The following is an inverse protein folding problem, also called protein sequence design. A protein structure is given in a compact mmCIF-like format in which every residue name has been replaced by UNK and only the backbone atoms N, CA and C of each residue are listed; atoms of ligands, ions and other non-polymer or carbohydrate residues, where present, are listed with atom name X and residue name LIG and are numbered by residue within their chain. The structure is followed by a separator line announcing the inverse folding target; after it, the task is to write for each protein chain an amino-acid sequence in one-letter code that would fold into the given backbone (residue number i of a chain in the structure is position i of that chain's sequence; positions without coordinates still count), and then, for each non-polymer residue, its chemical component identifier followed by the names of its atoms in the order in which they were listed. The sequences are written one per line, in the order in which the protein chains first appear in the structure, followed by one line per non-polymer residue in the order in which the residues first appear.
data_IF_660034298879
#
_entry.id   IF_660034298879
#
_cell.length_a   1.000
_cell.length_b   1.000
_cell.length_c   1.000
_cell.angle_alpha   90.00
_cell.angle_beta   90.00
_cell.angle_gamma   90.00
#
_symmetry.space_group_name_H-M   'P 1'
#
loop_
_entity.id
_entity.type
_entity.pdbx_description
1 polymer ?
#
# COMPACT_ATOMS: atom_id res chain seq x y z
N UNK A 1 31.89 -44.43 3.61
CA UNK A 1 32.52 -43.11 3.68
C UNK A 1 31.98 -41.92 2.83
N UNK A 2 31.76 -41.10 4.19
CA UNK A 2 30.66 -39.89 4.32
C UNK A 2 31.49 -38.79 3.94
N UNK A 3 31.26 -38.10 2.75
CA UNK A 3 31.60 -36.87 2.63
C UNK A 3 30.48 -35.80 3.18
N UNK A 4 31.09 -34.84 4.69
CA UNK A 4 29.98 -34.17 4.94
C UNK A 4 29.67 -33.09 4.04
N UNK A 5 28.43 -32.17 4.43
CA UNK A 5 27.97 -31.57 3.87
C UNK A 5 28.50 -30.04 4.04
N UNK A 6 29.44 -29.83 3.08
CA UNK A 6 29.93 -28.27 4.06
C UNK A 6 29.52 -27.67 2.44
N UNK A 7 27.92 -26.94 2.45
CA UNK A 7 27.89 -25.69 1.87
C UNK A 7 26.30 -25.31 2.88
N UNK A 8 26.67 -24.98 4.01
CA UNK A 8 26.08 -23.83 4.87
C UNK A 8 25.63 -22.82 4.56
N UNK A 9 24.51 -22.76 3.45
CA UNK A 9 24.15 -21.30 3.19
C UNK A 9 23.04 -20.91 4.04
N UNK A 10 23.18 -20.03 4.78
CA UNK A 10 22.69 -19.11 5.55
C UNK A 10 21.48 -18.45 5.33
N UNK A 11 20.39 -18.99 6.26
CA UNK A 11 19.45 -18.67 5.82
C UNK A 11 19.42 -16.96 5.89
N UNK A 12 18.94 -16.37 4.32
CA UNK A 12 18.35 -15.19 4.13
C UNK A 12 16.95 -14.94 4.30
N UNK A 13 16.78 -13.72 5.08
CA UNK A 13 15.50 -13.76 4.83
C UNK A 13 14.99 -11.97 4.64
N UNK A 14 14.16 -11.64 4.05
CA UNK A 14 13.47 -10.60 3.98
C UNK A 14 12.09 -9.82 4.15
N UNK A 15 11.86 -9.04 5.06
CA UNK A 15 10.34 -8.04 5.10
C UNK A 15 9.74 -7.09 4.11
N UNK A 16 8.85 -7.63 3.43
CA UNK A 16 8.28 -6.47 2.07
C UNK A 16 7.44 -5.49 2.16
N UNK A 17 7.35 -4.37 2.41
CA UNK A 17 6.65 -3.09 2.59
C UNK A 17 4.82 -3.14 1.72
N UNK A 18 4.81 -4.20 1.03
CA UNK A 18 3.59 -4.56 0.89
C UNK A 18 2.61 -5.43 1.78
N UNK A 19 1.47 -5.08 2.13
CA UNK A 19 0.83 -6.31 3.02
C UNK A 19 -0.46 -6.80 2.35
N UNK A 20 -0.55 -8.06 2.97
CA UNK A 20 -1.99 -8.87 2.94
C UNK A 20 -2.34 -8.93 3.64
N UNK A 21 -3.92 -8.12 3.99
CA UNK A 21 -4.55 -7.85 4.86
C UNK A 21 -6.39 -8.24 4.58
N UNK A 22 -7.31 -7.83 5.71
CA UNK A 22 -8.35 -8.10 5.09
C UNK A 22 -8.87 -9.46 5.18
N UNK A 23 -10.39 -9.33 4.42
CA UNK A 23 -10.76 -10.88 4.61
C UNK A 23 -10.48 -11.51 3.24
N UNK A 24 -9.76 -10.74 2.24
CA UNK A 24 -9.15 -12.05 0.96
C UNK A 24 -7.44 -12.35 1.51
N UNK A 25 -6.82 -11.65 2.57
CA UNK A 25 -5.82 -12.29 3.40
C UNK A 25 -5.09 -13.72 2.63
N UNK A 26 -5.74 -14.55 3.23
CA UNK A 26 -5.61 -16.00 3.11
C UNK A 26 -5.12 -16.26 1.07
N UNK A 27 -6.24 -15.41 0.38
CA UNK A 27 -5.77 -15.83 -1.13
C UNK A 27 -4.96 -15.01 -1.57
N UNK A 28 -4.69 -13.64 -1.34
CA UNK A 28 -3.41 -12.97 -1.70
C UNK A 28 -2.12 -13.57 -1.20
N UNK A 29 -1.92 -14.25 0.11
CA UNK A 29 -1.12 -14.83 0.28
C UNK A 29 -0.51 -16.04 -0.56
N UNK A 30 -1.48 -17.30 -0.67
CA UNK A 30 -1.87 -18.03 -1.94
C UNK A 30 -1.21 -18.07 -2.81
N UNK A 31 -1.72 -16.34 -3.59
CA UNK A 31 -1.06 -15.82 -4.84
C UNK A 31 0.40 -15.30 -4.68
N UNK A 32 0.60 -14.67 -3.86
CA UNK A 32 2.05 -14.47 -3.50
C UNK A 32 3.11 -16.12 -3.91
N UNK A 33 2.72 -16.60 -2.48
CA UNK A 33 3.29 -18.07 -2.63
C UNK A 33 3.38 -18.71 -3.72
N UNK A 34 2.25 -18.50 -4.77
CA UNK A 34 2.44 -19.74 -5.97
C UNK A 34 3.38 -19.04 -6.68
N UNK A 35 3.42 -18.13 -7.15
CA UNK A 35 4.24 -16.70 -7.59
C UNK A 35 5.58 -17.20 -7.19
N UNK A 36 6.18 -17.20 -6.12
CA UNK A 36 6.90 -17.16 -5.57
C UNK A 36 7.67 -18.26 -5.87
N UNK A 37 7.24 -19.20 -5.74
CA UNK A 37 7.46 -20.49 -6.26
C UNK A 37 7.69 -20.96 -7.55
N UNK A 38 6.85 -20.44 -8.62
CA UNK A 38 7.24 -20.08 -9.96
C UNK A 38 8.33 -19.81 -10.16
N UNK A 39 8.68 -18.67 -9.41
CA UNK A 39 9.68 -17.99 -9.69
C UNK A 39 11.16 -18.92 -9.32
N UNK A 40 11.21 -18.98 -8.21
CA UNK A 40 12.66 -20.40 -7.93
C UNK A 40 12.54 -21.29 -8.72
N UNK A 41 11.40 -22.16 -8.91
CA UNK A 41 11.68 -23.64 -9.81
C UNK A 41 12.40 -23.63 -10.75
N UNK A 42 13.17 -22.66 -11.21
CA UNK A 42 14.50 -23.17 -12.06
C UNK A 42 16.00 -22.45 -11.08
N UNK A 43 15.62 -21.91 -9.71
CA UNK A 43 17.11 -21.47 -9.63
C UNK A 43 17.42 -22.55 -8.15
N UNK A 44 18.56 -22.34 -7.91
CA UNK A 44 19.06 -22.95 -6.32
C UNK A 44 18.77 -21.98 -5.42
N UNK A 45 17.24 -22.08 -5.05
CA UNK A 45 16.81 -21.65 -3.37
C UNK A 45 15.96 -22.33 -3.69
N UNK A 46 15.31 -22.59 -1.69
CA UNK A 46 14.27 -23.32 -1.81
C UNK A 46 13.55 -22.01 -0.54
N UNK A 47 12.36 -21.77 -0.97
CA UNK A 47 11.24 -20.77 0.11
C UNK A 47 11.51 -21.77 1.62
N UNK A 48 11.90 -21.38 2.20
CA UNK A 48 12.01 -21.80 4.06
C UNK A 48 11.34 -21.50 4.82
N UNK A 49 10.32 -20.20 4.41
CA UNK A 49 9.53 -18.92 5.47
C UNK A 49 8.71 -18.60 4.59
N UNK A 50 7.51 -18.22 4.35
CA UNK A 50 6.58 -17.95 4.02
C UNK A 50 5.33 -16.90 4.89
N UNK A 51 5.28 -15.89 4.98
CA UNK A 51 3.81 -15.21 5.88
C UNK A 51 4.20 -14.03 5.59
N UNK A 52 3.48 -13.76 7.00
CA UNK A 52 3.51 -11.99 7.74
C UNK A 52 3.52 -11.75 8.77
N UNK A 53 4.46 -10.50 9.15
CA UNK A 53 4.49 -9.77 10.43
C UNK A 53 3.80 -9.60 11.30
N UNK A 54 3.22 -9.14 12.27
CA UNK A 54 2.25 -8.59 13.06
C UNK A 54 1.78 -7.69 12.67
N UNK A 55 2.20 -6.96 11.49
CA UNK A 55 1.30 -5.96 10.87
C UNK A 55 0.62 -5.76 9.12
N UNK A 56 1.15 -7.53 9.20
CA UNK A 56 0.63 -7.77 7.78
C UNK A 56 1.71 -8.01 7.00
N UNK A 57 2.21 -7.33 6.68
CA UNK A 57 3.43 -7.08 5.86
C UNK A 57 4.80 -8.46 5.18
N UNK A 58 4.97 -8.78 4.15
CA UNK A 58 4.86 -9.93 3.75
C UNK A 58 5.99 -10.17 4.30
N UNK A 59 6.40 -11.62 5.20
CA UNK A 59 7.80 -11.96 5.63
C UNK A 59 8.16 -13.15 4.73
N UNK A 60 9.22 -13.13 4.08
CA UNK A 60 9.85 -14.25 3.39
C UNK A 60 11.63 -14.45 3.90
N UNK A 61 11.45 -16.39 4.14
CA UNK A 61 12.73 -16.89 4.23
C UNK A 61 13.29 -17.49 3.08
N UNK A 62 14.36 -17.49 2.89
CA UNK A 62 15.29 -18.45 1.17
C UNK A 62 16.43 -18.80 2.00
N UNK A 63 16.63 -20.33 1.63
CA UNK A 63 17.88 -20.97 1.65
C UNK A 63 18.30 -21.37 -0.03
N UNK A 64 19.63 -21.49 -0.24
CA UNK A 64 19.86 -21.38 -1.42
C UNK A 64 21.06 -20.34 -2.05
N UNK A 65 21.72 -20.52 -2.96
CA UNK A 65 22.80 -19.98 -3.54
C UNK A 65 22.04 -18.42 -4.38
N UNK A 66 21.03 -18.45 -5.04
CA UNK A 66 20.25 -17.54 -5.63
C UNK A 66 20.03 -17.02 -4.62
N UNK A 67 19.68 -16.96 -3.05
CA UNK A 67 18.57 -16.35 -2.46
C UNK A 67 18.62 -14.83 -2.22
N UNK A 68 19.76 -14.39 -2.99
CA UNK A 68 19.92 -12.94 -2.86
C UNK A 68 19.66 -12.03 -3.86
N UNK A 69 19.57 -12.68 -5.74
CA UNK A 69 18.73 -12.63 -6.45
C UNK A 69 17.51 -12.48 -6.32
N UNK A 70 16.82 -13.33 -5.81
CA UNK A 70 15.14 -13.85 -5.21
C UNK A 70 14.75 -12.55 -4.08
N UNK A 71 15.20 -12.38 -3.26
CA UNK A 71 15.11 -10.90 -2.54
C UNK A 71 15.07 -9.88 -3.23
N UNK A 72 15.98 -9.63 -4.15
CA UNK A 72 16.21 -8.07 -4.84
C UNK A 72 15.09 -8.29 -5.61
N UNK A 73 14.66 -9.11 -6.09
CA UNK A 73 13.07 -8.70 -7.21
C UNK A 73 12.36 -8.59 -6.00
N UNK A 74 11.99 -9.41 -5.27
CA UNK A 74 10.75 -9.66 -4.61
C UNK A 74 10.31 -7.55 -3.68
N UNK A 75 12.00 -7.54 -3.47
CA UNK A 75 12.34 -5.86 -3.18
C UNK A 75 11.83 -5.06 -4.00
N UNK A 76 12.20 -5.11 -5.33
CA UNK A 76 11.77 -4.13 -6.33
C UNK A 76 10.03 -4.52 -6.83
N UNK A 77 9.45 -5.06 -5.96
CA UNK A 77 8.07 -5.84 -6.54
C UNK A 77 6.74 -5.31 -5.79
N UNK A 78 7.83 -5.43 -4.08
CA UNK A 78 6.63 -5.51 -2.96
C UNK A 78 7.41 -4.61 -2.14
N UNK A 79 7.91 -4.07 -2.69
CA UNK A 79 9.06 -3.21 -1.79
C UNK A 79 9.74 -3.32 -0.09
N UNK A 80 10.94 -2.86 -0.21
CA UNK A 80 12.11 -3.05 1.15
C UNK A 80 10.86 -2.66 2.27
N UNK A 81 11.15 -3.16 3.47
CA UNK A 81 10.51 -2.67 4.69
C UNK A 81 12.37 -2.18 5.37
N UNK A 82 11.98 -0.97 6.05
CA UNK A 82 13.02 -0.22 6.25
C UNK A 82 13.32 -0.39 8.18
N UNK A 83 14.96 -0.72 8.21
CA UNK A 83 15.16 -0.84 9.75
C UNK A 83 15.19 0.76 10.14
N UNK A 84 14.46 0.90 11.22
CA UNK A 84 14.53 2.54 12.28
C UNK A 84 15.10 3.08 12.11
N UNK A 85 16.96 2.38 12.31
CA UNK A 85 17.93 3.13 12.19
C UNK A 85 18.49 3.56 11.08
N UNK A 86 18.00 3.57 9.97
CA UNK A 86 17.92 4.00 8.51
C UNK A 86 17.38 4.97 8.17
N UNK A 87 16.33 5.17 8.82
CA UNK A 87 15.39 6.16 8.74
C UNK A 87 16.30 7.54 9.12
N UNK A 88 16.09 8.64 8.13
CA UNK A 88 16.54 9.80 8.11
C UNK A 88 15.61 10.66 7.61
N UNK A 89 15.96 11.91 8.41
CA UNK A 89 15.42 13.51 7.96
C UNK A 89 15.93 13.59 6.82
N UNK A 90 14.56 14.90 6.01
CA UNK A 90 14.79 14.51 4.63
C UNK A 90 14.60 13.07 3.62
N UNK A 91 14.67 11.61 4.06
CA UNK A 91 14.47 11.16 3.36
C UNK A 91 12.77 10.57 2.94
N UNK A 92 12.58 10.01 1.58
CA UNK A 92 10.77 10.26 1.19
C UNK A 92 10.84 8.40 1.26
N UNK A 93 9.88 8.21 2.12
CA UNK A 93 9.58 6.57 1.98
C UNK A 93 8.48 6.36 1.69
N UNK A 94 8.20 5.32 1.00
CA UNK A 94 6.78 4.92 0.83
C UNK A 94 6.31 4.55 2.21
N UNK A 95 4.71 4.67 2.07
CA UNK A 95 3.81 4.36 3.51
C UNK A 95 2.66 4.41 2.88
N UNK A 96 1.97 4.08 4.32
CA UNK A 96 0.07 3.45 3.81
C UNK A 96 -0.58 4.66 5.12
N UNK A 97 -1.76 5.12 4.89
CA UNK A 97 -2.33 5.22 5.93
C UNK A 97 -2.76 4.47 6.80
N UNK A 98 -2.93 4.58 8.36
CA UNK A 98 -3.35 4.07 9.10
C UNK A 98 -4.15 4.69 10.03
N UNK A 99 -5.47 4.12 10.63
CA UNK A 99 -6.44 4.69 11.59
C UNK A 99 -6.95 5.75 10.89
N UNK A 100 -7.42 6.18 9.37
CA UNK A 100 -7.50 7.47 9.46
C UNK A 100 -8.98 8.04 10.17
N UNK A 101 -8.64 9.09 10.35
CA UNK A 101 -10.07 10.21 11.13
C UNK A 101 -10.38 9.85 12.73
N UNK A 102 -9.71 8.66 13.43
CA UNK A 102 -9.81 7.91 14.64
C UNK A 102 -9.11 8.83 15.86
N UNK A 103 -7.98 9.71 15.27
CA UNK A 103 -7.32 10.91 16.21
C UNK A 103 -7.82 12.02 15.30
N UNK A 104 -7.74 13.37 16.18
CA UNK A 104 -7.65 14.74 15.53
C UNK A 104 -6.71 14.98 15.31
N UNK A 105 -5.17 15.11 15.95
CA UNK A 105 -4.38 16.17 15.66
C UNK A 105 -3.25 15.62 15.11
N UNK A 106 -3.38 14.53 13.56
CA UNK A 106 -2.63 13.99 12.75
C UNK A 106 -3.15 13.07 11.69
N UNK A 107 -2.40 12.71 11.02
CA UNK A 107 -2.40 11.29 10.55
C UNK A 107 -1.24 10.26 10.55
N UNK A 108 -1.26 8.80 10.83
CA UNK A 108 -0.02 8.08 11.25
C UNK A 108 -0.04 7.47 9.95
N UNK A 109 1.20 6.94 9.31
CA UNK A 109 1.33 6.37 8.37
C UNK A 109 2.69 5.13 8.35
N UNK A 110 2.18 3.97 8.28
CA UNK A 110 3.07 3.08 8.24
C UNK A 110 3.79 2.71 7.09
N UNK A 111 5.38 3.30 7.47
CA UNK A 111 6.11 2.78 6.14
C UNK A 111 7.44 1.37 6.66
N UNK A 112 6.55 0.38 7.11
CA UNK A 112 7.00 -0.77 6.95
C UNK A 112 8.61 -0.69 7.95
N UNK A 113 8.38 -0.02 9.24
CA UNK A 113 9.57 -0.08 9.94
C UNK A 113 9.71 -0.94 10.89
N UNK A 114 11.21 -2.14 10.59
CA UNK A 114 11.59 -3.05 11.39
C UNK A 114 12.37 -1.92 12.72
N UNK A 115 11.80 -2.73 13.81
CA UNK A 115 11.67 -2.18 15.23
C UNK A 115 11.01 -3.27 16.18
N UNK A 116 11.88 -3.45 17.37
CA UNK A 116 11.23 -4.03 18.56
C UNK A 116 9.98 -3.49 19.02
N UNK A 117 9.52 -1.97 18.50
CA UNK A 117 8.36 -1.53 18.73
C UNK A 117 7.78 -1.18 17.41
N UNK A 118 6.50 -1.21 17.44
CA UNK A 118 5.98 -0.24 16.25
C UNK A 118 6.10 0.71 15.81
N UNK A 119 6.63 1.81 14.54
CA UNK A 119 6.83 2.69 14.62
C UNK A 119 6.20 3.40 13.56
N UNK A 120 5.54 4.14 13.80
CA UNK A 120 4.30 5.23 12.43
C UNK A 120 4.94 6.52 12.27
N UNK A 121 4.95 7.05 11.25
CA UNK A 121 5.19 7.92 10.72
C UNK A 121 4.16 9.51 11.68
N UNK A 122 4.38 9.95 12.36
CA UNK A 122 3.06 11.07 12.29
C UNK A 122 2.98 12.08 11.75
N UNK A 123 2.42 12.38 10.77
CA UNK A 123 1.98 13.93 9.95
C UNK A 123 1.21 14.48 10.75
N UNK A 124 1.70 15.65 11.35
CA UNK A 124 0.52 16.68 12.06
C UNK A 124 -0.45 17.13 10.87
N UNK A 125 -1.39 17.48 11.67
CA UNK A 125 -2.50 18.56 11.45
C UNK A 125 -1.98 19.53 10.89
N UNK A 126 -1.60 20.24 11.68
CA UNK A 126 -0.98 21.65 11.07
C UNK A 126 -0.18 21.30 9.50
N UNK A 127 0.67 20.60 9.25
CA UNK A 127 1.24 20.08 8.07
C UNK A 127 0.36 19.80 7.30
N UNK A 128 -0.90 19.07 7.08
CA UNK A 128 -1.54 18.66 6.21
C UNK A 128 -2.57 20.02 6.19
N UNK A 129 -3.36 20.39 6.76
CA UNK A 129 -3.41 22.07 6.88
C UNK A 129 -2.26 22.55 5.93
N UNK A 130 -1.10 23.26 5.89
CA UNK A 130 -0.59 24.05 4.93
C UNK A 130 -0.41 23.50 3.72
N UNK A 131 0.18 22.06 3.69
CA UNK A 131 0.13 21.39 2.08
C UNK A 131 -0.72 21.26 1.48
N UNK A 132 -2.16 21.10 1.62
CA UNK A 132 -3.53 21.35 1.08
C UNK A 132 -4.05 22.58 1.24
N UNK A 133 -3.14 24.05 1.65
CA UNK A 133 -3.89 25.07 2.25
C UNK A 133 -5.68 25.25 2.81
N UNK A 134 -5.61 24.00 3.16
CA UNK A 134 -7.41 23.59 3.70
C UNK A 134 -7.40 24.15 5.59
N UNK A 135 -8.37 24.97 6.05
CA UNK A 135 -8.15 25.34 7.40
C UNK A 135 -9.58 24.67 7.87
N UNK A 136 -9.57 23.34 7.80
CA UNK A 136 -10.19 22.53 8.56
C UNK A 136 -9.91 21.58 9.05
N UNK A 137 -11.22 21.28 10.15
CA UNK A 137 -10.30 19.73 10.95
C UNK A 137 -9.89 18.48 10.00
N UNK A 138 -9.33 17.69 10.73
CA UNK A 138 -8.25 16.85 10.01
C UNK A 138 -9.78 15.42 9.44
N UNK A 139 -10.80 15.28 10.44
CA UNK A 139 -11.73 14.20 9.80
C UNK A 139 -12.33 14.98 8.70
N UNK A 140 -12.68 16.15 8.51
CA UNK A 140 -13.04 16.77 7.64
C UNK A 140 -12.47 16.85 5.94
N UNK A 141 -10.67 17.07 6.34
CA UNK A 141 -10.15 16.94 5.75
C UNK A 141 -9.99 15.45 4.54
N UNK A 142 -9.51 14.55 5.87
CA UNK A 142 -9.82 12.96 5.23
C UNK A 142 -11.12 12.62 4.56
N UNK A 143 -12.00 12.88 5.13
CA UNK A 143 -12.91 13.31 4.30
C UNK A 143 -13.56 13.47 2.92
N UNK A 144 -12.89 14.63 3.21
CA UNK A 144 -13.12 15.34 1.79
C UNK A 144 -12.39 15.20 0.49
N UNK A 145 -11.06 14.65 1.12
CA UNK A 145 -9.75 13.95 -0.39
C UNK A 145 -9.67 12.65 -0.14
N UNK A 146 -10.83 11.52 0.78
CA UNK A 146 -11.13 10.36 0.68
C UNK A 146 -9.55 9.60 1.07
N UNK A 147 -9.39 10.19 2.56
CA UNK A 147 -7.92 9.94 2.55
C UNK A 147 -8.95 8.68 3.83
N UNK A 148 -8.59 7.40 3.37
CA UNK A 148 -8.38 5.95 4.08
C UNK A 148 -7.43 5.20 4.22
N UNK A 149 -8.21 4.48 5.15
CA UNK A 149 -6.85 2.99 5.69
C UNK A 149 -6.16 2.28 4.45
N UNK A 150 -5.06 2.00 4.88
CA UNK A 150 -4.16 1.75 3.71
C UNK A 150 -4.08 1.98 2.12
N UNK A 151 -4.74 3.75 2.08
CA UNK A 151 -4.30 4.25 0.86
C UNK A 151 -2.61 4.75 0.86
N UNK A 152 -1.84 4.34 -0.42
CA UNK A 152 -0.33 4.55 -0.39
C UNK A 152 0.04 5.71 -0.51
N UNK A 153 0.54 6.27 -0.12
CA UNK A 153 1.22 7.49 -0.14
C UNK A 153 2.72 7.58 0.28
N UNK A 154 3.19 8.61 -0.35
CA UNK A 154 5.07 8.94 -0.29
C UNK A 154 5.05 9.60 1.16
N UNK A 155 6.23 10.07 2.07
CA UNK A 155 6.59 10.77 3.02
C UNK A 155 7.44 11.09 3.26
N UNK A 156 7.86 12.63 3.13
CA UNK A 156 9.01 13.48 3.66
C UNK A 156 9.40 12.85 5.00
N UNK A 157 10.46 12.38 5.81
CA UNK A 157 10.44 12.17 6.99
C UNK A 157 11.49 14.03 7.10
N UNK A 158 10.45 14.50 8.46
CA UNK A 158 11.06 15.98 8.88
C UNK A 158 11.59 15.79 10.14
N UNK A 159 11.40 14.68 10.97
CA UNK A 159 12.63 14.73 12.45
C UNK A 159 12.04 13.24 12.92
N UNK A 160 13.12 12.61 13.53
CA UNK A 160 13.62 11.27 13.82
C UNK A 160 14.33 11.53 15.34
N UNK A 161 13.44 10.90 16.10
CA UNK A 161 13.68 10.58 17.78
C UNK A 161 13.81 9.44 17.97
N UNK A 162 15.03 8.47 17.65
CA UNK A 162 15.36 7.10 18.14
C UNK A 162 15.08 6.85 19.28
N UNK A 163 15.21 7.85 20.31
CA UNK A 163 15.24 7.75 21.85
C UNK A 163 13.41 6.76 22.31
N UNK A 164 12.67 7.86 21.72
CA UNK A 164 11.14 7.65 21.64
C UNK A 164 10.96 7.43 20.73
N UNK A 165 11.60 6.33 20.19
CA UNK A 165 10.90 5.84 18.31
C UNK A 165 9.72 6.75 17.83
N UNK A 166 10.08 7.84 17.58
CA UNK A 166 8.80 8.61 17.32
C UNK A 166 9.69 9.64 15.83
N UNK A 167 8.53 9.59 15.07
CA UNK A 167 9.14 9.66 13.29
C UNK A 167 8.04 10.94 13.02
N UNK A 168 7.97 12.42 13.00
CA UNK A 168 7.54 13.04 12.13
C UNK A 168 8.05 13.46 10.61
N UNK A 169 7.15 13.48 9.83
CA UNK A 169 6.71 13.57 8.59
C UNK A 169 5.62 14.54 7.75
N UNK A 170 6.04 14.77 6.41
CA UNK A 170 4.88 15.60 5.84
C UNK A 170 4.70 14.97 4.30
N UNK A 171 3.42 14.75 3.66
CA UNK A 171 3.38 14.56 2.96
C UNK A 171 4.45 14.55 1.11
N UNK A 172 4.86 13.53 1.06
CA UNK A 172 5.89 13.86 -0.24
C UNK A 172 5.28 14.68 -1.64
N UNK A 173 6.08 15.57 -2.25
CA UNK A 173 5.11 16.04 -3.27
C UNK A 173 4.91 15.29 -3.88
N UNK A 174 5.05 13.69 -4.59
CA UNK A 174 4.83 13.11 -5.39
C UNK A 174 3.58 12.74 -4.44
N UNK A 175 2.90 12.53 -3.56
CA UNK A 175 1.54 12.41 -3.34
C UNK A 175 0.52 13.39 -3.15
N UNK A 176 1.06 14.82 -3.16
CA UNK A 176 0.65 16.00 -3.34
C UNK A 176 -0.07 16.05 -4.78
N UNK A 177 1.19 15.57 -5.47
CA UNK A 177 0.69 16.04 -7.01
C UNK A 177 -0.21 14.81 -7.69
N UNK A 178 -0.45 13.70 -6.99
CA UNK A 178 -1.11 12.84 -7.28
C UNK A 178 -2.48 13.37 -6.90
N UNK A 179 -2.53 13.79 -5.81
CA UNK A 179 -4.30 14.27 -5.44
C UNK A 179 -4.66 15.67 -6.13
N UNK A 180 -3.87 16.00 -6.37
CA UNK A 180 -4.43 17.57 -7.25
C UNK A 180 -4.47 16.85 -8.50
N UNK A 181 -3.65 16.13 -9.36
CA UNK A 181 -4.32 15.69 -10.81
C UNK A 181 -5.42 14.47 -10.81
N UNK A 182 -4.74 14.29 -9.90
CA UNK A 182 -6.73 13.50 -9.38
C UNK A 182 -7.95 13.97 -9.08
N UNK A 183 -7.73 15.43 -8.30
CA UNK A 183 -8.94 16.48 -7.91
C UNK A 183 -9.38 17.60 -9.64
N UNK A 184 -8.26 17.59 -10.12
CA UNK A 184 -8.49 17.62 -11.23
C UNK A 184 -8.60 17.11 -12.64
N UNK A 185 -8.65 16.27 -12.37
CA UNK A 185 -9.16 15.41 -13.45
C UNK A 185 -10.72 15.34 -13.90
N UNK A 186 -11.69 14.84 -14.97
CA UNK A 186 -12.97 14.83 -15.12
C UNK A 186 -13.22 13.48 -15.08
N UNK A 187 -12.05 12.45 -14.54
CA UNK A 187 -12.77 10.83 -14.28
C UNK A 187 -13.12 10.63 -13.16
N UNK A 188 -13.98 9.90 -12.79
CA UNK A 188 -14.32 9.14 -11.62
C UNK A 188 -13.52 8.18 -11.31
N UNK A 189 -12.64 7.64 -10.05
CA UNK A 189 -12.16 6.44 -9.57
C UNK A 189 -12.79 5.77 -8.68
N UNK A 190 -12.86 4.63 -8.85
CA UNK A 190 -13.04 3.63 -8.18
C UNK A 190 -11.46 2.81 -7.45
N UNK A 191 -11.93 3.76 -5.64
CA UNK A 191 -10.54 2.87 -5.09
C UNK A 191 -10.53 1.53 -4.50
N UNK A 192 -9.65 0.45 -4.53
CA UNK A 192 -9.74 -0.77 -3.92
C UNK A 192 -8.45 -1.07 -3.27
N UNK A 193 -8.98 -1.62 -2.29
CA UNK A 193 -7.52 -1.87 -1.20
C UNK A 193 -7.59 -3.66 -0.92
N UNK A 194 -6.85 -4.00 -0.67
CA UNK A 194 -6.51 -5.79 -0.15
C UNK A 194 -7.14 -6.79 -1.24
N UNK A 195 -6.77 -6.20 -2.52
CA UNK A 195 -7.66 -6.83 -3.63
C UNK A 195 -6.49 -7.06 -4.67
N UNK A 196 -5.61 -7.97 -5.70
CA UNK A 196 -4.82 -8.08 -6.66
C UNK A 196 -5.69 -7.86 -7.55
N UNK A 197 -4.92 -7.54 -8.87
CA UNK A 197 -5.79 -6.79 -10.06
C UNK A 197 -6.39 -7.94 -10.84
N UNK A 198 -6.16 -9.51 -10.91
CA UNK A 198 -6.69 -10.52 -11.61
C UNK A 198 -8.02 -11.04 -10.64
N UNK A 199 -8.16 -10.68 -9.31
CA UNK A 199 -9.64 -10.67 -8.72
C UNK A 199 -10.58 -9.65 -9.27
N UNK A 200 -9.85 -8.14 -9.52
CA UNK A 200 -10.62 -6.70 -9.82
C UNK A 200 -11.33 -7.43 -11.09
N UNK A 201 -10.43 -7.52 -12.31
CA UNK A 201 -10.90 -8.02 -14.17
C UNK A 201 -11.90 -8.89 -13.38
N UNK A 202 -11.59 -10.10 -12.98
CA UNK A 202 -12.67 -11.55 -13.00
C UNK A 202 -13.83 -10.81 -12.08
N UNK A 203 -14.26 -9.89 -11.49
CA UNK A 203 -15.14 -9.22 -11.21
C UNK A 203 -15.99 -8.11 -12.38
N UNK A 204 -15.00 -7.62 -12.79
CA UNK A 204 -15.79 -6.68 -13.69
C UNK A 204 -16.02 -7.14 -15.21
N UNK A 205 -15.52 -8.43 -15.34
CA UNK A 205 -15.92 -9.09 -16.69
C UNK A 205 -17.33 -9.76 -16.53
N UNK A 206 -17.35 -10.65 -14.87
CA UNK A 206 -18.41 -10.91 -14.71
C UNK A 206 -19.53 -10.30 -14.76
N UNK A 207 -19.40 -8.70 -14.95
CA UNK A 207 -20.41 -8.19 -14.57
C UNK A 207 -20.19 -7.38 -16.12
N UNK A 208 -19.65 -7.06 -17.10
CA UNK A 208 -19.51 -6.80 -18.14
C UNK A 208 -19.06 -5.70 -18.00
N UNK A 209 -18.16 -5.21 -17.16
CA UNK A 209 -18.17 -3.58 -16.52
C UNK A 209 -16.18 -3.18 -17.07
N UNK A 210 -15.57 -4.15 -17.60
CA UNK A 210 -14.42 -4.25 -17.94
C UNK A 210 -13.78 -2.72 -19.00
N UNK A 211 -14.71 -3.06 -19.68
CA UNK A 211 -14.45 -2.27 -20.52
C UNK A 211 -14.88 -0.86 -20.13
N UNK A 212 -15.50 -0.46 -19.23
CA UNK A 212 -15.53 0.83 -18.49
C UNK A 212 -14.38 1.07 -17.79
N UNK A 213 -13.63 0.86 -17.39
CA UNK A 213 -12.15 0.96 -17.02
C UNK A 213 -11.33 1.68 -18.14
N UNK A 214 -11.24 2.93 -17.94
CA UNK A 214 -9.89 3.60 -18.88
C UNK A 214 -8.33 2.90 -18.09
N UNK A 215 -8.14 3.17 -17.03
CA UNK A 215 -6.85 2.38 -16.65
C UNK A 215 -7.17 1.78 -15.11
N UNK A 216 -6.15 0.93 -14.92
CA UNK A 216 -5.99 0.18 -14.30
C UNK A 216 -4.43 1.07 -13.29
N UNK A 217 -4.54 2.24 -12.23
CA UNK A 217 -3.37 2.47 -11.75
C UNK A 217 -3.01 1.47 -10.56
N UNK A 218 -1.82 0.95 -10.78
CA UNK A 218 -1.45 0.46 -9.16
C UNK A 218 -1.08 1.45 -8.19
N UNK A 219 -1.56 1.38 -7.14
CA UNK A 219 -1.28 2.66 -6.03
C UNK A 219 -0.39 1.63 -5.04
N UNK A 220 -0.36 -0.21 -5.09
CA UNK A 220 0.56 -0.54 -4.30
C UNK A 220 -0.07 -2.33 -4.67
N UNK A 221 0.70 -3.49 -4.27
CA UNK A 221 0.76 -4.16 -4.46
C UNK A 221 -0.44 -5.24 -5.04
N UNK A 222 -1.82 -4.54 -3.58
CA UNK A 222 -2.93 -4.68 -3.79
C UNK A 222 -3.68 -3.73 -3.60
N UNK A 223 -3.20 -2.69 -4.10
CA UNK A 223 -4.40 -1.45 -4.06
C UNK A 223 -4.44 -0.48 -5.00
N UNK A 224 -5.66 -0.54 -5.85
CA UNK A 224 -5.43 0.00 -6.89
C UNK A 224 -6.21 1.18 -6.80
N UNK A 225 -6.25 1.83 -7.92
CA UNK A 225 -7.28 3.43 -8.65
C UNK A 225 -7.90 2.85 -9.88
N UNK A 226 -8.98 2.44 -10.00
CA UNK A 226 -9.99 2.28 -11.48
C UNK A 226 -10.08 3.40 -11.92
N UNK A 227 -9.51 4.43 -13.18
CA UNK A 227 -9.89 5.14 -13.42
C UNK A 227 -11.13 4.92 -14.37
N UNK A 228 -12.78 4.93 -14.43
CA UNK A 228 -13.37 4.85 -14.94
C UNK A 228 -13.41 5.84 -16.45
N UNK A 229 -13.95 5.22 -17.73
CA UNK A 229 -14.29 6.16 -18.77
C UNK A 229 -15.41 7.41 -18.16
N UNK A 230 -14.82 8.05 -19.11
CA UNK A 230 -16.13 9.71 -18.81
C UNK A 230 -17.48 9.23 -18.95
N UNK A 231 -17.66 8.25 -19.54
CA UNK A 231 -19.24 8.02 -19.64
C UNK A 231 -19.49 7.10 -18.49
N UNK A 232 -18.54 6.76 -17.66
CA UNK A 232 -18.86 5.82 -16.65
C UNK A 232 -19.06 5.99 -15.24
N UNK A 233 -19.70 6.67 -14.13
CA UNK A 233 -20.14 6.56 -12.58
C UNK A 233 -19.55 5.30 -11.78
N UNK A 234 -18.48 5.50 -11.27
CA UNK A 234 -17.24 4.80 -10.23
C UNK A 234 -18.71 3.98 -9.20
N UNK A 235 -20.00 5.10 -9.02
CA UNK A 235 -20.66 4.66 -8.16
C UNK A 235 -21.48 3.45 -9.03
N UNK A 236 -21.53 3.58 -10.04
CA UNK A 236 -22.43 2.14 -10.88
C UNK A 236 -21.48 1.06 -10.91
N UNK A 237 -20.58 1.22 -10.93
CA UNK A 237 -19.23 0.23 -10.91
C UNK A 237 -19.01 -0.49 -9.59
N UNK A 238 -19.03 0.36 -8.31
CA UNK A 238 -19.06 -0.30 -7.06
C UNK A 238 -20.56 -1.46 -6.79
N UNK A 239 -21.56 -0.61 -7.33
CA UNK A 239 -22.47 -1.29 -7.03
C UNK A 239 -22.87 -2.97 -8.22
N UNK A 240 -22.42 -2.73 -8.87
CA UNK A 240 -21.84 -4.16 -10.08
C UNK A 240 -20.88 -5.10 -9.31
N UNK A 241 -19.64 -4.73 -9.34
CA UNK A 241 -18.92 -5.62 -8.71
C UNK A 241 -18.91 -5.90 -7.31
N UNK A 242 -19.19 -5.02 -6.43
CA UNK A 242 -19.75 -5.16 -5.04
C UNK A 242 -19.98 -6.48 -3.94
N UNK A 243 -21.28 -7.20 -5.30
CA UNK A 243 -21.62 -8.51 -4.55
C UNK A 243 -20.33 -9.51 -4.98
N UNK A 244 -19.74 -9.46 -5.99
CA UNK A 244 -18.35 -10.25 -6.29
C UNK A 244 -16.92 -9.89 -5.46
N UNK A 245 -16.83 -8.51 -4.95
CA UNK A 245 -15.92 -8.33 -4.25
C UNK A 245 -16.07 -8.02 -2.74
N UNK A 246 -17.64 -8.64 -2.22
CA UNK A 246 -17.72 -8.79 -0.64
C UNK A 246 -16.26 -8.80 0.16
N UNK A 247 -17.11 -7.73 1.42
CA UNK A 247 -15.64 -7.58 2.17
C UNK A 247 -14.62 -6.92 1.51
N UNK A 248 -13.99 -6.29 0.50
CA UNK A 248 -12.98 -5.82 0.06
C UNK A 248 -13.52 -4.32 -0.15
N UNK A 249 -12.79 -3.39 0.91
CA UNK A 249 -12.74 -1.89 0.90
C UNK A 249 -12.62 -0.81 -0.61
N UNK A 250 -13.60 -0.70 -0.51
CA UNK A 250 -14.09 0.32 -1.94
C UNK A 250 -14.08 1.99 -1.96
N UNK A 251 -13.82 2.88 -2.15
CA UNK A 251 -13.89 3.94 -1.81
C UNK A 251 -14.05 4.99 -3.21
N UNK A 252 -15.31 5.64 -3.04
CA UNK A 252 -15.31 6.84 -4.65
C UNK A 252 -14.37 7.84 -4.36
N UNK A 253 -13.59 8.09 -5.66
CA UNK A 253 -13.06 9.38 -5.59
C UNK A 253 -13.68 9.91 -6.69
N UNK A 254 -14.62 10.93 -6.56
CA UNK A 254 -15.28 11.59 -7.46
C UNK A 254 -14.76 13.35 -7.18
N UNK A 255 -14.32 13.92 -8.64
CA UNK A 255 -13.31 15.10 -8.13
C UNK A 255 -14.56 16.05 -7.95
N UNK A 256 -15.59 16.25 -9.27
CA UNK A 256 -16.81 17.27 -8.40
C UNK A 256 -17.27 17.16 -7.03
N UNK A 257 -17.53 16.19 -6.38
CA UNK A 257 -17.76 15.94 -4.77
C UNK A 257 -16.35 16.36 -4.16
N UNK A 258 -15.32 16.54 -4.39
CA UNK A 258 -14.54 16.25 -3.50
C UNK A 258 -14.27 18.39 -3.56
N UNK A 259 -14.18 18.97 -4.93
CA UNK A 259 -14.37 20.05 -4.84
C UNK A 259 -14.95 20.87 -4.16
N UNK A 260 -16.63 20.49 -4.18
CA UNK A 260 -17.54 20.60 -3.40
C UNK A 260 -17.43 20.97 -2.03
N UNK A 261 -17.23 19.48 -1.67
CA UNK A 261 -16.66 19.22 -0.16
C UNK A 261 -15.53 20.36 0.58
N UNK A 262 -14.46 20.61 -0.21
CA UNK A 262 -13.21 21.48 -0.14
C UNK A 262 -13.54 22.90 0.11
N UNK A 263 -14.70 23.29 -0.81
CA UNK A 263 -15.29 24.88 -1.02
C UNK A 263 -16.38 25.11 0.03
N UNK A 264 -17.20 23.97 0.78
CA UNK A 264 -18.21 24.14 2.03
C UNK A 264 -17.66 24.60 3.33
#
# INVERSE_FOLDING_TARGET
MHKANERGFLLKSVTLFSRAYGKKRKHLLDLVKSEVTSMIDELDVRLARFGTDKRGHLSLGFDGQDSEFVINFLVKKYGKAIRLENVKEGAILPGSFLEVGKVGFGLYVDIAALSNKSVDVLIPLHRIRNQFSIKKPLRTIANSLVFVDNLPVSVKITDVDYRENKIEGELAQSTLTRFEEWVHDDHERLLVFGANQEMIEIALRKTKHLEDIYEFEELGAFEYSLRCKRSTRASGIVAAIGPKMRDIPMHLFIPTEIEAKLNA
#
